data_IF_583502502505
#
_entry.id   IF_583502502505
#
_cell.length_a   1.000
_cell.length_b   1.000
_cell.length_c   1.000
_cell.angle_alpha   90.00
_cell.angle_beta   90.00
_cell.angle_gamma   90.00
#
_symmetry.space_group_name_H-M   'P 1'
#
loop_
_entity.id
_entity.type
_entity.pdbx_description
1 polymer ?
#
# COMPACT_ATOMS: atom_id res chain seq x y z
N UNK A 1 2.98 -20.39 -13.52
CA UNK A 1 2.73 -19.06 -14.91
C UNK A 1 4.27 -19.18 -15.35
N UNK A 2 4.19 -18.63 -16.59
CA UNK A 2 5.61 -18.11 -16.75
C UNK A 2 6.08 -16.80 -17.10
N UNK A 3 6.70 -16.46 -15.93
CA UNK A 3 7.19 -15.22 -15.32
C UNK A 3 7.91 -14.33 -16.44
N UNK A 4 8.82 -14.72 -17.13
CA UNK A 4 9.17 -14.20 -18.70
C UNK A 4 8.70 -13.76 -19.70
N UNK A 5 7.81 -14.95 -20.15
CA UNK A 5 7.05 -14.23 -20.64
C UNK A 5 6.03 -13.14 -20.83
N UNK A 6 5.21 -13.44 -19.24
CA UNK A 6 4.22 -12.44 -18.50
C UNK A 6 5.32 -10.90 -18.66
N UNK A 7 6.40 -10.79 -18.02
CA UNK A 7 7.02 -9.53 -18.29
C UNK A 7 7.15 -9.29 -19.99
N UNK A 8 7.72 -9.84 -20.25
CA UNK A 8 8.32 -9.53 -22.05
C UNK A 8 7.12 -8.77 -22.37
N UNK A 9 5.52 -9.36 -22.53
CA UNK A 9 3.94 -8.66 -23.06
C UNK A 9 3.92 -7.43 -21.93
N UNK A 10 4.25 -7.22 -20.95
CA UNK A 10 3.65 -6.00 -20.61
C UNK A 10 4.65 -5.38 -20.14
N UNK A 11 5.90 -5.17 -20.67
CA UNK A 11 7.24 -4.45 -20.42
C UNK A 11 7.42 -4.14 -22.57
N UNK A 12 6.52 -4.82 -23.41
CA UNK A 12 6.63 -4.98 -24.54
C UNK A 12 8.20 -4.77 -25.06
N UNK A 13 9.12 -5.77 -24.65
CA UNK A 13 10.16 -6.55 -24.83
C UNK A 13 10.38 -7.98 -25.88
N UNK A 14 10.72 -8.23 -26.64
CA UNK A 14 11.39 -9.73 -26.82
C UNK A 14 11.69 -10.39 -25.91
N UNK A 15 10.97 -11.74 -25.73
CA UNK A 15 10.96 -12.47 -24.94
C UNK A 15 12.49 -13.22 -24.52
N UNK A 16 13.68 -13.17 -25.38
CA UNK A 16 15.14 -13.87 -25.35
C UNK A 16 15.84 -12.67 -24.42
N UNK A 17 14.84 -11.29 -24.63
CA UNK A 17 15.73 -10.13 -23.69
C UNK A 17 14.96 -9.95 -22.21
N UNK A 18 13.52 -10.45 -22.17
CA UNK A 18 13.62 -10.72 -20.67
C UNK A 18 14.09 -11.96 -19.97
N UNK A 19 14.80 -13.30 -21.16
CA UNK A 19 15.04 -13.83 -20.45
C UNK A 19 16.72 -14.17 -20.46
N UNK A 20 17.29 -13.25 -20.79
CA UNK A 20 18.52 -12.48 -21.13
C UNK A 20 18.76 -11.79 -19.56
N UNK A 21 17.77 -10.96 -19.43
CA UNK A 21 17.97 -10.21 -18.14
C UNK A 21 17.83 -11.03 -16.67
N UNK A 22 16.88 -11.68 -16.79
CA UNK A 22 16.43 -12.65 -15.23
C UNK A 22 17.81 -13.33 -15.37
N UNK A 23 18.36 -13.82 -16.46
CA UNK A 23 19.40 -14.90 -16.25
C UNK A 23 20.39 -13.78 -15.48
N UNK A 24 20.93 -12.68 -16.14
CA UNK A 24 21.69 -11.99 -14.88
C UNK A 24 21.65 -11.47 -13.95
N UNK A 25 20.28 -11.24 -14.00
CA UNK A 25 19.99 -10.97 -12.36
C UNK A 25 19.98 -12.08 -11.11
N UNK A 26 19.87 -13.00 -12.04
CA UNK A 26 19.97 -14.26 -11.16
C UNK A 26 21.64 -14.61 -10.50
N UNK A 27 22.18 -14.55 -11.62
CA UNK A 27 23.66 -14.62 -11.53
C UNK A 27 24.08 -13.20 -10.41
N UNK A 28 23.39 -12.64 -9.75
CA UNK A 28 24.00 -11.51 -8.94
C UNK A 28 24.00 -10.47 -9.68
N UNK A 29 24.24 -9.96 -10.70
CA UNK A 29 24.88 -8.73 -11.37
C UNK A 29 23.24 -7.82 -10.83
N UNK A 30 23.94 -6.28 -10.67
CA UNK A 30 23.07 -5.50 -10.09
C UNK A 30 22.66 -4.77 -11.54
N UNK A 31 21.55 -4.38 -11.48
CA UNK A 31 20.60 -3.38 -12.97
C UNK A 31 21.82 -2.59 -13.53
N UNK A 32 22.34 -1.33 -12.76
CA UNK A 32 23.43 -0.60 -13.00
C UNK A 32 24.53 -1.35 -14.05
N UNK A 33 25.18 -2.71 -13.27
CA UNK A 33 25.99 -3.40 -14.23
C UNK A 33 26.07 -3.59 -15.66
N UNK A 34 24.43 -4.29 -15.08
CA UNK A 34 23.82 -5.33 -16.51
C UNK A 34 23.41 -4.11 -17.71
N UNK A 35 23.10 -2.54 -17.20
CA UNK A 35 22.54 -2.04 -18.15
C UNK A 35 24.24 -1.18 -18.59
N UNK A 36 25.36 -1.27 -18.53
CA UNK A 36 26.63 -0.55 -18.46
C UNK A 36 27.37 -1.89 -19.57
N UNK A 37 27.78 -2.95 -18.82
CA UNK A 37 28.42 -3.86 -19.15
C UNK A 37 27.98 -5.28 -19.79
N UNK A 38 26.56 -5.70 -20.33
CA UNK A 38 25.85 -6.62 -20.50
C UNK A 38 24.82 -5.86 -21.79
N UNK A 39 25.00 -4.89 -22.22
CA UNK A 39 24.33 -4.41 -23.47
C UNK A 39 23.94 -5.39 -24.45
N UNK A 40 24.64 -6.20 -24.96
CA UNK A 40 24.78 -7.11 -25.92
C UNK A 40 24.00 -8.19 -25.38
N UNK A 41 24.27 -8.67 -24.34
CA UNK A 41 23.31 -10.43 -23.66
C UNK A 41 22.21 -9.45 -23.55
N UNK A 42 21.52 -8.62 -23.30
CA UNK A 42 20.12 -7.70 -23.06
C UNK A 42 19.53 -7.24 -24.73
N UNK A 43 19.94 -7.01 -25.57
CA UNK A 43 19.85 -6.52 -26.72
C UNK A 43 19.35 -4.63 -26.30
N UNK A 44 20.32 -4.35 -25.23
CA UNK A 44 20.30 -2.92 -25.27
C UNK A 44 19.40 -2.54 -24.17
N UNK A 45 18.71 -3.20 -23.17
CA UNK A 45 18.04 -2.70 -22.79
C UNK A 45 18.64 -1.50 -21.64
N UNK A 46 18.11 -0.69 -21.60
CA UNK A 46 18.30 0.40 -20.58
C UNK A 46 17.90 0.09 -19.35
N UNK A 47 18.41 1.02 -18.68
CA UNK A 47 18.13 0.98 -17.17
C UNK A 47 17.21 0.95 -16.55
N UNK A 48 16.01 1.73 -17.26
CA UNK A 48 14.52 1.84 -16.39
C UNK A 48 13.93 0.57 -17.29
N UNK A 49 14.10 -0.17 -18.52
CA UNK A 49 13.46 -1.11 -18.33
C UNK A 49 13.95 -2.33 -17.82
N UNK A 50 15.50 -2.34 -17.04
CA UNK A 50 15.73 -3.02 -16.24
C UNK A 50 15.75 -2.98 -15.14
N UNK A 51 15.35 -2.11 -14.65
CA UNK A 51 14.06 -1.84 -13.02
C UNK A 51 12.95 -2.36 -13.07
N UNK A 52 12.22 -1.72 -13.92
CA UNK A 52 11.20 -1.95 -13.77
C UNK A 52 10.81 -3.73 -14.16
N UNK A 53 11.82 -4.11 -15.11
CA UNK A 53 11.74 -5.46 -15.23
C UNK A 53 11.86 -6.05 -14.06
N UNK A 54 13.12 -5.88 -13.21
CA UNK A 54 13.43 -6.95 -11.95
C UNK A 54 12.50 -5.87 -10.79
N UNK A 55 11.68 -5.03 -10.70
CA UNK A 55 10.69 -4.82 -9.78
C UNK A 55 9.08 -5.71 -10.08
N UNK A 56 8.75 -6.06 -11.18
CA UNK A 56 8.41 -6.75 -11.50
C UNK A 56 8.47 -8.52 -11.29
N UNK A 57 9.77 -8.75 -11.35
CA UNK A 57 10.29 -9.87 -11.51
C UNK A 57 10.15 -10.17 -10.40
N UNK A 58 10.25 -9.30 -8.85
CA UNK A 58 10.26 -9.91 -7.58
C UNK A 58 9.16 -10.01 -7.63
N UNK A 59 8.09 -9.13 -7.67
CA UNK A 59 6.22 -9.13 -7.40
C UNK A 59 5.95 -10.69 -8.19
N UNK A 60 5.93 -10.80 -9.08
CA UNK A 60 5.53 -12.56 -9.89
C UNK A 60 6.17 -13.74 -9.19
N UNK A 61 7.56 -13.28 -8.63
CA UNK A 61 8.51 -14.30 -7.91
C UNK A 61 7.29 -14.28 -6.51
N UNK A 62 7.10 -13.23 -5.75
CA UNK A 62 6.73 -13.42 -4.57
C UNK A 62 4.77 -14.11 -4.95
N UNK A 63 4.03 -13.71 -6.03
CA UNK A 63 2.82 -13.80 -6.52
C UNK A 63 2.91 -15.30 -6.34
N UNK A 64 3.76 -15.79 -7.13
CA UNK A 64 3.87 -17.66 -7.23
C UNK A 64 4.13 -17.95 -5.76
N UNK A 65 5.08 -18.09 -5.63
CA UNK A 65 5.60 -18.16 -3.84
C UNK A 65 4.76 -18.09 -3.18
N UNK A 66 3.93 -17.19 -3.12
CA UNK A 66 2.27 -16.75 -1.90
C UNK A 66 1.46 -17.93 -2.66
N UNK A 67 1.07 -18.34 -3.69
CA UNK A 67 0.05 -19.35 -4.17
C UNK A 67 0.37 -20.45 -3.99
N UNK A 68 1.96 -21.15 -4.04
CA UNK A 68 2.47 -22.44 -3.90
C UNK A 68 2.14 -22.33 -2.18
N UNK A 69 2.56 -21.60 -1.64
CA UNK A 69 2.26 -21.84 0.52
C UNK A 69 0.93 -21.15 0.68
N UNK A 70 -0.10 -20.78 0.08
CA UNK A 70 -1.39 -21.55 -0.10
C UNK A 70 -1.78 -22.23 -0.31
N UNK A 71 -1.69 -23.09 -1.23
CA UNK A 71 -2.12 -24.21 -1.98
C UNK A 71 -1.96 -25.42 -0.82
N UNK A 72 -0.67 -25.24 -0.28
CA UNK A 72 -0.02 -26.56 0.87
C UNK A 72 -0.65 -26.12 1.94
N UNK A 73 -1.27 -25.28 2.14
CA UNK A 73 -1.58 -24.74 3.84
C UNK A 73 -3.18 -25.05 3.47
N UNK A 74 -4.12 -24.99 2.40
CA UNK A 74 -5.34 -25.45 2.27
C UNK A 74 -5.02 -27.21 1.75
N UNK A 75 -3.96 -27.33 1.78
CA UNK A 75 -4.38 -29.18 1.55
C UNK A 75 -3.86 -30.17 2.62
N UNK A 76 -2.76 -29.43 3.55
CA UNK A 76 -2.58 -29.32 5.02
C UNK A 76 -4.06 -29.78 5.88
N UNK A 77 -5.02 -28.80 5.23
CA UNK A 77 -6.35 -28.66 6.17
C UNK A 77 -7.57 -30.07 5.26
N UNK A 78 -7.53 -31.02 4.43
CA UNK A 78 -8.05 -31.32 3.49
C UNK A 78 -9.07 -30.95 2.70
N UNK A 79 -9.03 -29.31 2.39
CA UNK A 79 -10.07 -28.49 1.92
C UNK A 79 -9.88 -28.40 0.29
N UNK A 80 -8.96 -28.82 -0.15
CA UNK A 80 -8.17 -28.16 -1.50
C UNK A 80 -9.29 -28.68 -2.11
N UNK A 81 -10.30 -28.10 -3.40
CA UNK A 81 -10.73 -28.82 -4.34
C UNK A 81 -10.04 -28.10 -5.82
N UNK A 82 -10.47 -28.79 -6.77
CA UNK A 82 -9.43 -28.87 -8.02
C UNK A 82 -10.16 -27.28 -8.71
N UNK A 83 -11.15 -26.78 -8.63
CA UNK A 83 -11.90 -25.56 -8.54
C UNK A 83 -10.90 -24.43 -7.88
N UNK A 84 -10.88 -24.71 -6.54
CA UNK A 84 -9.86 -23.59 -5.87
C UNK A 84 -8.81 -23.42 -6.53
N UNK A 85 -8.10 -24.96 -6.49
CA UNK A 85 -6.79 -24.87 -6.78
C UNK A 85 -6.45 -23.91 -8.48
N UNK A 86 -7.61 -24.20 -9.25
CA UNK A 86 -7.33 -23.58 -10.61
C UNK A 86 -7.57 -21.91 -10.12
N UNK A 87 -8.47 -21.59 -9.29
CA UNK A 87 -8.43 -20.77 -9.03
C UNK A 87 -7.53 -19.48 -8.72
N UNK A 88 -6.74 -20.06 -7.52
CA UNK A 88 -5.42 -19.81 -7.01
C UNK A 88 -4.37 -19.67 -8.02
N UNK A 89 -4.18 -20.68 -8.69
CA UNK A 89 -3.43 -20.57 -9.99
C UNK A 89 -3.07 -19.34 -10.97
N UNK A 90 -4.95 -18.97 -11.14
CA UNK A 90 -5.13 -18.27 -12.29
C UNK A 90 -5.21 -16.22 -11.39
N UNK A 91 -5.21 -16.43 -10.43
CA UNK A 91 -5.25 -15.45 -9.69
C UNK A 91 -3.50 -14.37 -10.22
N UNK A 92 -4.20 -12.90 -10.66
CA UNK A 92 -3.05 -12.53 -11.35
C UNK A 92 -2.66 -11.30 -10.31
N UNK A 93 -3.40 -11.47 -9.03
CA UNK A 93 -2.51 -10.16 -8.00
C UNK A 93 -3.03 -11.20 -6.68
N UNK A 94 -1.40 -10.45 -5.47
CA UNK A 94 -1.68 -10.91 -4.47
C UNK A 94 -3.24 -10.76 -2.96
N UNK A 95 -3.85 -9.96 -3.56
CA UNK A 95 -4.90 -9.39 -3.05
C UNK A 95 -5.43 -10.50 -3.39
N UNK A 96 -6.10 -11.06 -4.98
CA UNK A 96 -7.04 -12.23 -5.12
C UNK A 96 -6.47 -13.63 -4.90
N UNK A 97 -5.28 -13.70 -4.29
CA UNK A 97 -5.03 -14.64 -3.57
C UNK A 97 -5.07 -14.84 -1.88
N UNK A 98 -4.75 -14.01 -1.62
CA UNK A 98 -5.18 -13.79 -0.21
C UNK A 98 -6.85 -13.36 0.08
N UNK A 99 -7.68 -12.89 -0.68
CA UNK A 99 -9.13 -13.44 -0.82
C UNK A 99 -9.30 -14.72 -0.68
N UNK A 100 -8.94 -15.50 -1.37
CA UNK A 100 -9.46 -17.01 -1.94
C UNK A 100 -8.90 -17.67 -0.79
N UNK A 101 -7.63 -17.58 -0.23
CA UNK A 101 -7.10 -18.10 0.68
C UNK A 101 -8.05 -17.78 2.31
N UNK A 102 -8.72 -16.47 2.55
CA UNK A 102 -9.42 -16.10 3.60
C UNK A 102 -10.10 -16.72 4.50
N UNK A 103 -11.15 -17.92 3.73
CA UNK A 103 -11.65 -18.95 4.17
C UNK A 103 -11.00 -20.27 5.46
N UNK A 104 -9.78 -20.40 4.60
CA UNK A 104 -8.99 -20.68 5.56
C UNK A 104 -7.87 -20.80 6.00
N UNK A 105 -7.79 -19.35 6.31
CA UNK A 105 -6.38 -18.81 7.16
C UNK A 105 -7.14 -18.96 8.46
N UNK A 106 -6.28 -19.40 9.30
CA UNK A 106 -5.91 -19.54 10.67
C UNK A 106 -6.50 -18.44 11.38
N UNK A 107 -7.77 -18.13 12.14
CA UNK A 107 -7.80 -16.55 12.55
C UNK A 107 -7.47 -16.87 14.24
N UNK A 108 -7.08 -15.84 14.57
CA UNK A 108 -7.30 -15.84 15.88
C UNK A 108 -8.89 -15.60 16.66
N UNK A 109 -9.19 -15.72 18.21
CA UNK A 109 -10.31 -15.55 18.73
C UNK A 109 -10.93 -14.41 18.40
N UNK A 110 -11.98 -15.34 17.77
CA UNK A 110 -12.80 -13.86 16.70
C UNK A 110 -14.77 -14.07 17.70
N UNK A 111 -15.20 -13.09 17.24
CA UNK A 111 -16.81 -13.64 18.19
C UNK A 111 -17.15 -14.80 17.14
N UNK A 112 -17.32 -14.93 15.89
CA UNK A 112 -17.24 -16.07 15.08
C UNK A 112 -16.96 -17.47 15.93
N UNK A 113 -15.70 -17.18 15.89
CA UNK A 113 -15.19 -18.71 16.62
C UNK A 113 -15.60 -19.40 18.22
N UNK A 114 -15.87 -18.00 18.91
CA UNK A 114 -16.50 -18.15 20.42
C UNK A 114 -17.82 -18.66 20.22
N UNK A 115 -18.51 -17.78 18.87
CA UNK A 115 -20.11 -18.62 18.48
C UNK A 115 -19.66 -20.31 18.31
N UNK A 116 -18.78 -20.69 17.59
CA UNK A 116 -18.91 -22.01 17.06
C UNK A 116 -18.10 -23.14 18.08
N UNK A 117 -17.36 -22.62 19.00
CA UNK A 117 -16.93 -23.03 20.36
C UNK A 117 -18.13 -23.59 21.29
N UNK A 118 -19.34 -22.55 21.23
CA UNK A 118 -20.36 -22.83 21.91
C UNK A 118 -21.53 -23.70 20.85
N UNK A 119 -21.17 -24.02 19.96
CA UNK A 119 -21.85 -25.12 19.39
C UNK A 119 -22.89 -24.38 18.26
N UNK A 120 -22.82 -23.21 17.79
CA UNK A 120 -23.75 -22.01 17.20
C UNK A 120 -23.52 -22.41 15.62
N UNK A 121 -23.10 -22.97 15.27
CA UNK A 121 -22.65 -22.75 13.75
C UNK A 121 -23.73 -24.49 12.80
N UNK A 122 -23.95 -25.06 13.39
CA UNK A 122 -25.62 -25.45 12.87
C UNK A 122 -26.40 -24.65 13.12
N UNK A 123 -27.05 -24.18 14.07
CA UNK A 123 -27.95 -22.74 14.05
C UNK A 123 -27.44 -21.60 12.84
N UNK A 124 -26.64 -21.44 12.82
CA UNK A 124 -25.70 -20.69 11.47
C UNK A 124 -26.05 -20.99 10.22
N UNK A 125 -25.69 -22.08 10.13
CA UNK A 125 -25.92 -22.64 8.96
C UNK A 125 -27.12 -23.14 7.93
N UNK A 126 -28.64 -23.43 9.40
CA UNK A 126 -30.36 -23.28 9.11
C UNK A 126 -30.53 -22.19 8.50
N UNK A 127 -30.11 -20.81 9.56
CA UNK A 127 -29.92 -19.59 8.98
C UNK A 127 -29.49 -19.44 7.89
N UNK A 128 -28.21 -19.21 7.07
CA UNK A 128 -27.73 -19.44 6.16
C UNK A 128 -28.22 -19.62 4.88
N UNK A 129 -28.48 -21.25 5.44
CA UNK A 129 -29.74 -22.05 4.02
C UNK A 129 -30.93 -21.59 4.09
N UNK A 130 -31.86 -21.09 4.68
CA UNK A 130 -33.24 -20.29 5.09
C UNK A 130 -34.02 -21.97 5.20
N UNK A 131 -33.29 -22.66 6.23
CA UNK A 131 -34.18 -23.97 5.93
C UNK A 131 -35.19 -24.41 7.23
N UNK A 132 -34.96 -22.96 8.35
CA UNK A 132 -36.07 -22.89 9.36
C UNK A 132 -37.38 -22.58 9.03
N UNK A 133 -38.49 -23.14 9.22
CA UNK A 133 -40.06 -23.09 8.76
C UNK A 133 -40.76 -22.65 10.35
N UNK A 134 -40.29 -22.16 11.27
CA UNK A 134 -41.11 -21.45 12.03
C UNK A 134 -40.25 -20.24 12.40
N UNK A 135 -40.20 -20.13 13.66
CA UNK A 135 -39.42 -18.70 14.04
C UNK A 135 -37.92 -19.02 14.36
N UNK A 136 -36.73 -18.09 13.97
CA UNK A 136 -35.97 -18.02 14.14
C UNK A 136 -35.31 -18.07 15.87
N UNK A 137 -36.44 -17.97 16.73
CA UNK A 137 -36.20 -17.52 18.19
C UNK A 137 -36.52 -18.84 19.01
N UNK A 138 -38.10 -19.67 18.38
CA UNK A 138 -37.86 -21.19 18.43
C UNK A 138 -36.93 -21.96 18.44
N UNK A 139 -36.06 -22.07 17.19
CA UNK A 139 -35.33 -22.83 16.31
C UNK A 139 -33.55 -22.52 17.33
N UNK A 140 -33.72 -21.32 17.74
CA UNK A 140 -33.04 -21.02 18.93
C UNK A 140 -32.73 -21.57 19.73
N UNK A 141 -34.05 -21.31 20.59
CA UNK A 141 -33.75 -21.88 22.24
C UNK A 141 -33.55 -23.39 22.38
N UNK A 142 -33.43 -24.13 20.97
CA UNK A 142 -32.57 -25.43 20.79
C UNK A 142 -30.98 -25.57 21.37
N UNK A 143 -30.77 -24.58 21.15
CA UNK A 143 -29.10 -24.32 21.27
C UNK A 143 -28.79 -23.43 23.00
N UNK A 144 -29.63 -23.13 23.98
CA UNK A 144 -29.74 -22.65 24.95
C UNK A 144 -28.84 -23.86 25.84
N UNK A 145 -27.47 -23.72 26.60
CA UNK A 145 -27.14 -24.25 27.36
C UNK A 145 -25.98 -23.45 28.15
N UNK A 146 -26.60 -23.86 29.26
CA UNK A 146 -25.65 -23.07 30.57
C UNK A 146 -24.23 -23.58 30.72
N UNK A 147 -24.20 -24.86 30.07
CA UNK A 147 -22.22 -25.44 30.42
C UNK A 147 -21.52 -24.96 28.70
N UNK A 148 -22.61 -24.09 27.86
CA UNK A 148 -21.83 -23.84 26.54
C UNK A 148 -22.00 -22.06 26.57
N UNK A 149 -22.17 -21.56 27.44
CA UNK A 149 -22.36 -20.30 28.12
C UNK A 149 -23.52 -19.21 27.02
N UNK A 150 -24.70 -20.48 26.54
CA UNK A 150 -25.96 -19.54 25.99
C UNK A 150 -26.81 -19.85 26.92
N UNK A 151 -27.03 -18.08 27.04
CA UNK A 151 -28.19 -17.94 28.33
C UNK A 151 -29.46 -17.74 27.74
N UNK A 152 -29.53 -17.60 26.73
CA UNK A 152 -31.06 -17.31 26.23
C UNK A 152 -31.03 -17.38 24.66
N UNK A 153 -31.87 -17.60 23.84
CA UNK A 153 -32.33 -17.64 22.56
C UNK A 153 -31.78 -16.21 21.93
N UNK A 154 -31.66 -15.14 22.43
CA UNK A 154 -31.58 -14.04 21.61
C UNK A 154 -29.75 -14.10 21.75
N UNK A 155 -29.27 -14.69 22.76
CA UNK A 155 -27.65 -15.08 22.44
C UNK A 155 -27.49 -15.73 21.32
N UNK A 156 -27.63 -17.03 21.41
CA UNK A 156 -27.99 -18.29 20.22
C UNK A 156 -28.23 -17.26 18.99
N UNK A 157 -29.21 -16.46 18.49
CA UNK A 157 -29.11 -15.52 16.81
C UNK A 157 -28.21 -14.52 17.19
N UNK A 158 -27.41 -14.09 18.08
CA UNK A 158 -26.62 -13.50 18.03
C UNK A 158 -25.33 -13.65 17.78
N UNK A 159 -25.18 -14.55 18.16
CA UNK A 159 -23.58 -15.82 17.69
C UNK A 159 -23.83 -16.23 16.53
N UNK A 160 -24.99 -16.82 15.64
CA UNK A 160 -25.25 -16.86 14.47
C UNK A 160 -24.81 -16.09 13.82
N UNK A 161 -25.52 -14.70 13.64
CA UNK A 161 -25.43 -13.87 13.16
C UNK A 161 -23.57 -13.49 13.12
N UNK A 162 -22.75 -13.57 14.21
CA UNK A 162 -21.60 -13.36 14.23
C UNK A 162 -20.66 -14.56 13.04
N UNK A 163 -21.30 -15.41 13.31
CA UNK A 163 -20.36 -16.73 12.47
C UNK A 163 -21.00 -16.70 10.67
N UNK A 164 -22.38 -15.97 10.58
CA UNK A 164 -22.87 -15.76 8.91
C UNK A 164 -21.98 -14.48 8.59
N UNK A 165 -22.00 -13.45 9.64
CA UNK A 165 -20.74 -11.97 9.02
C UNK A 165 -19.57 -12.13 8.66
N UNK A 166 -19.30 -13.31 9.23
CA UNK A 166 -17.75 -13.85 9.30
C UNK A 166 -17.58 -14.55 7.86
N UNK A 167 -18.52 -15.27 8.02
CA UNK A 167 -19.03 -16.09 6.38
C UNK A 167 -18.96 -15.34 5.48
N UNK A 168 -19.59 -14.27 5.58
CA UNK A 168 -19.97 -13.24 4.64
C UNK A 168 -18.71 -12.66 4.33
N UNK A 169 -18.23 -11.88 5.05
CA UNK A 169 -16.93 -11.83 4.76
C UNK A 169 -15.74 -12.36 4.38
N UNK A 170 -15.62 -13.77 3.87
CA UNK A 170 -14.49 -14.48 3.82
C UNK A 170 -14.97 -14.52 2.19
N UNK A 171 -16.22 -14.41 1.92
CA UNK A 171 -16.29 -14.66 0.68
C UNK A 171 -15.78 -13.35 -0.36
N UNK A 172 -14.80 -14.28 -1.24
CA UNK A 172 -13.74 -12.88 -2.17
C UNK A 172 -14.35 -13.00 -3.43
N UNK A 173 -15.80 -13.58 -4.05
CA UNK A 173 -16.72 -12.50 -5.10
C UNK A 173 -17.05 -11.33 -4.40
N UNK A 174 -17.72 -11.15 -3.62
CA UNK A 174 -18.40 -10.44 -2.74
C UNK A 174 -17.06 -8.91 -2.34
N UNK A 175 -15.99 -9.79 -2.08
CA UNK A 175 -14.72 -8.23 -1.49
C UNK A 175 -14.31 -7.84 -2.92
N UNK A 176 -14.40 -9.10 -3.88
CA UNK A 176 -13.60 -8.02 -5.51
C UNK A 176 -14.57 -6.98 -5.63
N UNK A 177 -16.31 -7.30 -5.65
CA UNK A 177 -17.08 -6.55 -5.67
C UNK A 177 -17.58 -4.79 -5.16
N UNK A 178 -17.03 -5.24 -3.91
CA UNK A 178 -17.01 -4.16 -2.94
C UNK A 178 -15.76 -3.28 -3.35
N UNK A 179 -14.54 -4.22 -3.77
CA UNK A 179 -13.80 -3.55 -3.65
C UNK A 179 -14.05 -2.60 -5.25
N UNK A 180 -14.27 -2.84 -6.20
CA UNK A 180 -14.26 -2.53 -7.52
C UNK A 180 -15.30 -1.71 -7.86
N UNK A 181 -16.00 -1.73 -6.77
CA UNK A 181 -16.81 -0.19 -6.61
C UNK A 181 -16.91 1.14 -5.49
N UNK A 182 -15.81 0.71 -4.80
CA UNK A 182 -15.28 1.63 -3.75
C UNK A 182 -13.96 2.31 -4.54
N UNK A 183 -13.21 1.69 -5.31
CA UNK A 183 -12.44 1.98 -6.38
C UNK A 183 -12.84 3.28 -7.48
N UNK A 184 -14.04 2.56 -7.78
CA UNK A 184 -14.44 3.31 -9.33
C UNK A 184 -15.58 4.28 -8.77
N UNK A 185 -16.50 4.52 -7.34
CA UNK A 185 -17.45 5.19 -7.09
C UNK A 185 -17.55 6.01 -5.87
N UNK A 186 -16.18 5.23 -5.09
CA UNK A 186 -16.04 6.03 -3.65
C UNK A 186 -15.13 7.35 -3.61
N UNK A 187 -15.11 7.65 -2.75
CA UNK A 187 -15.03 9.47 -2.19
C UNK A 187 -13.30 9.06 -1.59
N UNK A 188 -12.61 10.00 -1.07
CA UNK A 188 -11.35 9.99 -0.38
C UNK A 188 -12.16 11.35 0.06
N UNK A 189 -12.48 11.37 1.81
CA UNK A 189 -12.60 12.71 2.95
C UNK A 189 -12.07 12.97 3.60
N UNK A 190 -11.73 13.97 3.53
CA UNK A 190 -10.89 14.61 4.77
C UNK A 190 -11.45 15.86 5.75
N UNK A 191 -11.62 15.74 6.95
CA UNK A 191 -12.20 16.65 7.47
C UNK A 191 -11.01 17.26 8.72
N UNK A 192 -11.02 18.26 9.30
CA UNK A 192 -10.84 18.84 10.44
C UNK A 192 -11.17 18.03 11.60
N UNK A 193 -10.24 17.49 12.55
CA UNK A 193 -10.44 16.94 13.69
C UNK A 193 -11.11 17.94 14.80
N UNK A 194 -10.61 19.01 15.06
CA UNK A 194 -10.94 20.09 15.44
C UNK A 194 -11.31 21.38 14.75
N UNK A 195 -12.64 21.89 15.06
CA UNK A 195 -12.77 23.30 14.48
C UNK A 195 -11.38 24.16 14.62
N UNK A 196 -11.69 25.51 14.03
CA UNK A 196 -10.65 26.33 14.45
C UNK A 196 -9.19 26.00 14.67
N UNK A 197 -8.67 25.00 14.01
CA UNK A 197 -6.82 24.78 13.96
C UNK A 197 -6.29 25.58 13.00
N UNK A 198 -5.53 26.78 13.23
CA UNK A 198 -4.84 26.92 11.97
C UNK A 198 -3.59 26.26 11.18
N UNK A 199 -3.52 25.26 10.28
CA UNK A 199 -2.41 24.83 10.30
C UNK A 199 -2.11 24.99 8.49
N UNK A 200 -1.23 24.08 8.17
CA UNK A 200 -1.12 23.86 6.78
C UNK A 200 -2.08 23.34 5.88
N UNK A 201 -2.97 22.16 6.77
CA UNK A 201 -4.00 21.35 6.04
C UNK A 201 -5.30 22.48 6.09
N UNK A 202 -5.36 23.59 5.88
CA UNK A 202 -6.81 24.20 5.82
C UNK A 202 -7.41 23.99 4.65
N UNK A 203 -6.91 23.72 3.63
CA UNK A 203 -7.11 23.56 2.60
C UNK A 203 -7.79 22.27 1.99
N UNK A 204 -7.50 21.14 3.47
CA UNK A 204 -8.11 19.91 3.55
C UNK A 204 -9.05 19.36 4.84
N UNK A 205 -9.72 20.43 5.16
CA UNK A 205 -10.65 20.49 6.44
C UNK A 205 -12.22 20.57 5.97
N UNK A 206 -12.27 20.39 4.60
CA UNK A 206 -13.19 19.76 4.24
C UNK A 206 -13.19 19.60 2.39
N UNK A 207 -12.91 18.34 2.65
CA UNK A 207 -11.77 17.66 1.25
C UNK A 207 -12.78 16.80 0.80
N UNK A 208 -13.22 16.47 -0.37
CA UNK A 208 -13.68 15.51 -1.03
C UNK A 208 -13.06 15.17 -2.17
N UNK A 209 -12.48 14.10 -2.46
CA UNK A 209 -12.30 13.65 -4.20
C UNK A 209 -12.83 12.14 -4.46
N UNK A 210 -12.85 12.09 -6.05
CA UNK A 210 -13.09 10.23 -6.05
C UNK A 210 -11.65 10.03 -5.62
N UNK A 211 -11.98 8.41 -5.06
CA UNK A 211 -10.75 7.58 -4.99
C UNK A 211 -9.93 7.16 -6.27
N UNK A 212 -10.47 7.02 -7.72
CA UNK A 212 -10.01 6.89 -8.95
C UNK A 212 -9.00 7.86 -9.31
N UNK A 213 -9.33 9.62 -8.90
CA UNK A 213 -9.08 10.71 -9.74
C UNK A 213 -7.57 11.59 -8.59
N UNK A 214 -7.76 11.53 -7.37
CA UNK A 214 -7.45 11.96 -6.45
C UNK A 214 -5.60 11.68 -6.74
N UNK A 215 -5.30 12.97 -6.72
CA UNK A 215 -3.76 12.96 -6.70
C UNK A 215 -2.46 12.72 -5.93
N UNK A 216 -1.74 12.34 -5.83
CA UNK A 216 -0.95 11.61 -5.30
C UNK A 216 -0.48 12.57 -4.62
N UNK A 217 0.18 14.16 -4.80
CA UNK A 217 0.27 14.63 -3.88
C UNK A 217 -0.48 15.04 -2.49
N UNK A 218 -1.68 15.57 -2.81
CA UNK A 218 -2.98 15.06 -1.86
C UNK A 218 -2.55 13.79 -0.87
N UNK A 219 -2.96 12.62 -1.37
CA UNK A 219 -2.61 11.83 -0.59
C UNK A 219 -1.95 11.83 0.52
N UNK A 220 -0.61 12.06 -0.21
CA UNK A 220 0.60 12.32 0.83
C UNK A 220 0.65 13.49 2.02
N UNK A 221 0.11 14.33 1.30
CA UNK A 221 -0.44 15.60 2.61
C UNK A 221 -1.68 15.28 3.20
N UNK A 222 -2.46 14.79 2.72
CA UNK A 222 -3.86 14.33 3.41
C UNK A 222 -2.99 13.32 5.17
N UNK A 223 -2.20 12.11 4.22
CA UNK A 223 -1.75 11.72 5.28
C UNK A 223 -1.24 12.10 6.46
N UNK A 224 -0.42 12.70 6.11
CA UNK A 224 0.83 13.74 7.22
C UNK A 224 -0.09 14.57 8.00
N UNK A 225 -1.18 14.86 7.46
CA UNK A 225 -1.99 16.03 8.52
C UNK A 225 -2.53 14.92 9.16
N UNK A 226 -3.12 13.68 8.63
CA UNK A 226 -4.01 12.56 9.78
C UNK A 226 -3.00 11.96 10.79
N UNK A 227 -1.51 11.77 10.11
CA UNK A 227 -0.55 11.34 11.49
C UNK A 227 -0.42 12.24 12.12
N UNK A 228 0.15 13.67 12.15
CA UNK A 228 0.12 14.74 12.74
C UNK A 228 -1.35 14.92 13.65
N UNK A 229 -2.43 14.05 13.51
CA UNK A 229 -3.57 14.38 13.65
C UNK A 229 -4.52 15.73 14.13
N UNK A 230 -4.03 16.52 13.51
CA UNK A 230 -5.25 17.27 12.43
C UNK A 230 -6.57 16.92 11.53
N UNK A 231 -6.29 16.30 10.83
CA UNK A 231 -7.19 15.51 9.88
C UNK A 231 -7.75 14.34 10.65
N UNK A 232 -8.79 14.35 9.75
CA UNK A 232 -9.72 13.06 10.12
C UNK A 232 -9.87 12.38 8.78
N UNK A 233 -8.99 10.79 8.45
CA UNK A 233 -9.78 10.60 6.64
C UNK A 233 -10.15 9.34 6.30
N UNK A 234 -11.18 9.19 6.05
CA UNK A 234 -11.80 8.48 5.58
C UNK A 234 -11.87 7.94 3.65
N UNK A 235 -12.67 6.63 3.64
CA UNK A 235 -12.88 6.42 1.88
C UNK A 235 -14.98 6.42 2.68
N UNK A 236 -15.87 7.41 1.92
CA UNK A 236 -17.12 7.27 1.84
C UNK A 236 -17.52 6.33 0.17
N UNK A 237 -18.12 5.70 0.45
CA UNK A 237 -18.88 4.83 -0.63
C UNK A 237 -20.58 4.63 -0.60
N UNK A 238 -20.88 4.16 -1.58
CA UNK A 238 -22.29 3.78 -1.75
C UNK A 238 -23.04 2.63 -0.96
N UNK A 239 -22.87 3.00 0.67
CA UNK A 239 -23.56 1.34 1.31
C UNK A 239 -24.57 0.73 0.87
N UNK A 240 -25.81 1.71 0.18
CA UNK A 240 -27.17 0.92 -0.04
C UNK A 240 -26.68 -0.27 -1.26
N UNK A 241 -25.92 0.79 -2.17
CA UNK A 241 -25.64 -0.14 -3.28
C UNK A 241 -24.65 -1.26 -3.13
N UNK A 242 -24.17 -1.25 -2.46
CA UNK A 242 -23.20 -2.46 -1.50
C UNK A 242 -24.13 -3.67 -0.65
N UNK A 243 -24.76 -2.85 0.39
CA UNK A 243 -25.66 -3.91 1.36
C UNK A 243 -26.66 -4.68 -0.10
N UNK A 244 -27.41 -3.37 -0.75
CA UNK A 244 -28.86 -4.36 -1.95
C UNK A 244 -27.67 -5.72 -2.75
N UNK A 245 -26.64 -5.40 -3.00
CA UNK A 245 -26.02 -6.59 -3.99
C UNK A 245 -25.00 -7.61 -2.97
N UNK A 246 -25.65 -7.58 -1.42
CA UNK A 246 -25.02 -8.61 -0.82
C UNK A 246 -26.17 -9.19 -0.06
N UNK A 247 -27.68 -8.33 -0.18
CA UNK A 247 -28.57 -9.25 0.18
C UNK A 247 -29.39 -9.94 -0.94
N UNK A 248 -29.22 -9.53 -1.93
CA UNK A 248 -29.48 -10.00 -3.81
C UNK A 248 -28.71 -12.09 -3.40
N UNK A 249 -27.51 -11.83 -2.93
CA UNK A 249 -26.85 -12.68 -3.26
C UNK A 249 -26.68 -13.90 -2.31
N UNK A 250 -27.34 -13.07 -0.66
CA UNK A 250 -27.48 -14.39 0.67
C UNK A 250 -28.87 -14.30 0.42
N UNK A 251 -29.32 -13.81 0.61
CA UNK A 251 -31.26 -13.50 0.73
C UNK A 251 -32.18 -14.20 -0.42
N UNK A 252 -31.95 -15.64 -0.38
CA UNK A 252 -32.91 -16.71 -1.58
C UNK A 252 -33.80 -17.03 -1.13
N UNK A 253 -34.45 -16.77 0.02
CA UNK A 253 -35.32 -17.56 0.51
C UNK A 253 -36.76 -16.64 1.01
N UNK A 254 -37.72 -16.77 1.35
CA UNK A 254 -39.09 -16.23 1.95
C UNK A 254 -39.53 -16.23 2.86
N UNK A 255 -38.69 -16.70 4.02
CA UNK A 255 -38.99 -16.76 5.23
C UNK A 255 -38.89 -15.23 5.99
N UNK A 256 -39.39 -14.62 6.28
CA UNK A 256 -39.67 -13.17 6.65
C UNK A 256 -38.66 -12.83 8.09
N UNK A 257 -38.35 -13.84 9.29
CA UNK A 257 -37.86 -13.79 10.29
C UNK A 257 -36.46 -14.51 9.86
N UNK A 258 -35.93 -14.89 8.75
CA UNK A 258 -34.86 -15.35 8.54
C UNK A 258 -34.27 -14.57 7.89
N UNK A 259 -35.05 -13.67 7.05
CA UNK A 259 -34.82 -12.53 6.13
C UNK A 259 -33.92 -11.45 6.98
N UNK A 260 -34.63 -11.46 8.25
CA UNK A 260 -34.52 -9.87 8.96
C UNK A 260 -33.13 -10.50 9.42
N UNK A 261 -33.05 -11.45 10.27
CA UNK A 261 -31.41 -12.15 10.61
C UNK A 261 -30.46 -11.77 9.57
N UNK A 262 -30.81 -12.53 8.91
CA UNK A 262 -29.30 -12.27 7.30
C UNK A 262 -29.71 -11.10 6.88
N UNK A 263 -30.29 -9.69 7.02
CA UNK A 263 -30.04 -8.69 6.69
C UNK A 263 -29.26 -7.95 7.78
N UNK A 264 -29.06 -8.46 9.17
CA UNK A 264 -28.77 -7.48 10.10
C UNK A 264 -27.47 -8.47 10.29
N UNK A 265 -26.94 -9.38 10.03
CA UNK A 265 -25.80 -10.09 9.63
C UNK A 265 -25.05 -9.76 8.21
N UNK A 266 -25.32 -9.61 7.13
CA UNK A 266 -24.63 -9.06 6.04
C UNK A 266 -24.58 -7.36 6.61
N UNK A 267 -25.25 -6.84 7.34
CA UNK A 267 -25.10 -5.04 7.88
C UNK A 267 -24.15 -5.17 8.81
N UNK A 268 -23.60 -5.91 9.35
CA UNK A 268 -22.57 -6.05 10.13
C UNK A 268 -21.42 -6.72 9.65
N UNK A 269 -21.48 -7.82 9.10
CA UNK A 269 -20.52 -8.38 8.09
C UNK A 269 -19.46 -7.20 7.23
N UNK A 270 -20.51 -6.19 6.52
CA UNK A 270 -20.01 -5.23 5.89
C UNK A 270 -19.37 -4.11 6.42
N UNK A 271 -20.07 -4.00 7.29
CA UNK A 271 -20.15 -2.29 8.37
C UNK A 271 -18.56 -2.51 8.86
N UNK A 272 -18.08 -4.24 9.73
CA UNK A 272 -17.13 -3.96 10.80
C UNK A 272 -16.27 -4.92 10.10
N UNK A 273 -16.21 -6.13 9.04
CA UNK A 273 -15.54 -7.07 8.63
C UNK A 273 -15.33 -6.52 7.23
N UNK A 274 -15.88 -6.26 6.25
CA UNK A 274 -15.34 -6.45 4.99
C UNK A 274 -15.00 -4.57 4.22
N UNK A 275 -15.81 -3.85 4.72
CA UNK A 275 -15.49 -2.40 4.09
C UNK A 275 -14.54 -1.85 5.01
N UNK A 276 -14.44 -1.80 6.00
CA UNK A 276 -13.03 -1.32 7.08
C UNK A 276 -11.98 -2.18 6.12
N UNK A 277 -12.05 -3.24 6.42
CA UNK A 277 -10.59 -3.66 5.51
C UNK A 277 -10.21 -3.30 4.14
N UNK A 278 -11.23 -3.23 3.16
CA UNK A 278 -11.09 -2.58 1.74
C UNK A 278 -10.96 -1.45 1.70
N UNK A 279 -11.72 -0.29 2.67
CA UNK A 279 -11.10 1.10 2.96
C UNK A 279 -9.31 1.02 3.05
N UNK A 280 -8.72 0.15 4.26
CA UNK A 280 -7.63 0.27 4.04
C UNK A 280 -6.42 -0.27 3.19
N UNK A 281 -7.14 -1.08 2.54
CA UNK A 281 -6.60 -1.55 1.44
C UNK A 281 -6.18 -0.43 0.32
N UNK A 282 -7.74 -0.66 -0.22
CA UNK A 282 -7.26 0.82 -0.81
C UNK A 282 -6.65 2.57 -0.55
N UNK A 283 -6.56 2.70 0.71
CA UNK A 283 -5.69 3.75 1.08
C UNK A 283 -4.48 3.20 1.11
N UNK A 284 -3.62 2.31 1.30
CA UNK A 284 -2.46 2.09 1.40
C UNK A 284 -2.18 1.88 -0.33
N UNK A 285 -3.04 1.11 -1.17
CA UNK A 285 -2.63 1.22 -2.36
C UNK A 285 -2.31 2.73 -3.09
N UNK A 286 -3.24 3.93 -2.37
CA UNK A 286 -3.19 5.11 -3.23
C UNK A 286 -2.16 5.61 -2.47
N UNK A 287 -1.43 5.30 -1.08
CA UNK A 287 -0.28 6.10 -0.71
C UNK A 287 1.07 5.63 -1.43
N UNK A 288 1.01 4.00 -1.24
CA UNK A 288 2.46 3.35 -2.07
C UNK A 288 2.18 4.26 -3.71
N UNK A 289 1.45 4.23 -4.60
CA UNK A 289 1.24 4.91 -5.58
C UNK A 289 1.74 6.06 -5.69
N UNK A 290 1.34 7.05 -4.60
CA UNK A 290 1.75 7.95 -4.41
C UNK A 290 2.90 8.37 -4.41
N UNK A 291 3.76 7.60 -3.55
CA UNK A 291 5.46 7.81 -2.68
C UNK A 291 5.87 6.81 -3.93
N UNK A 292 5.89 6.79 -4.78
CA UNK A 292 6.29 5.92 -6.09
C UNK A 292 6.56 7.12 -7.20
N UNK A 293 5.26 7.70 -7.52
CA UNK A 293 5.53 9.05 -7.81
C UNK A 293 5.99 9.37 -7.46
N UNK A 294 6.02 10.12 -6.13
CA UNK A 294 6.48 11.30 -5.78
C UNK A 294 8.62 11.17 -5.98
N UNK A 295 8.69 10.09 -5.39
CA UNK A 295 10.57 9.33 -5.43
C UNK A 295 10.50 9.33 -7.02
N UNK A 296 9.73 8.73 -8.20
CA UNK A 296 10.04 9.23 -9.42
C UNK A 296 10.25 10.58 -9.59
N UNK A 297 9.62 11.21 -9.27
CA UNK A 297 9.63 12.72 -9.64
C UNK A 297 10.98 13.50 -8.78
N UNK A 298 11.27 13.05 -7.83
CA UNK A 298 12.51 13.52 -7.26
C UNK A 298 13.55 13.48 -8.01
N UNK A 299 13.76 11.78 -8.05
CA UNK A 299 14.87 11.37 -8.75
C UNK A 299 15.12 12.11 -9.93
N UNK A 300 13.87 12.31 -10.65
CA UNK A 300 14.27 13.22 -12.17
C UNK A 300 15.05 14.72 -11.98
N UNK A 301 14.67 15.42 -10.88
CA UNK A 301 14.64 16.79 -10.24
C UNK A 301 15.94 16.72 -9.87
N UNK A 302 16.43 15.67 -9.22
CA UNK A 302 17.74 15.78 -8.60
C UNK A 302 18.97 14.95 -10.06
N UNK A 303 18.81 14.76 -10.81
CA UNK A 303 19.47 14.49 -12.47
C UNK A 303 19.32 15.32 -12.88
N UNK A 304 18.34 16.29 -12.78
CA UNK A 304 18.52 17.52 -13.81
C UNK A 304 19.33 18.49 -12.94
N UNK A 305 19.30 18.27 -11.41
CA UNK A 305 20.29 19.51 -10.85
C UNK A 305 21.78 18.68 -11.13
N UNK A 306 22.17 17.25 -11.00
CA UNK A 306 23.18 16.77 -11.05
C UNK A 306 23.97 17.01 -12.51
N UNK A 307 23.15 16.87 -13.81
CA UNK A 307 23.23 17.45 -15.05
C UNK A 307 23.02 18.55 -15.37
N UNK A 308 23.18 19.85 -14.31
CA UNK A 308 23.09 21.28 -14.66
C UNK A 308 24.66 21.11 -15.55
N UNK A 309 25.05 22.46 -16.31
CA UNK A 309 25.91 22.79 -17.02
C UNK A 309 26.84 22.93 -16.15
N UNK A 310 28.76 22.98 -16.01
CA UNK A 310 29.63 23.50 -15.37
C UNK A 310 29.72 25.13 -15.70
N UNK A 311 29.63 25.76 -14.34
CA UNK A 311 29.70 27.74 -14.39
C UNK A 311 31.28 27.42 -15.55
N UNK A 312 30.95 28.15 -16.81
CA UNK A 312 32.24 28.54 -17.36
C UNK A 312 32.79 29.48 -17.59
N UNK A 313 34.05 30.20 -17.78
CA UNK A 313 34.64 31.46 -18.08
C UNK A 313 34.60 32.08 -16.84
N UNK A 314 34.41 31.96 -15.45
CA UNK A 314 34.15 33.08 -14.63
C UNK A 314 35.15 31.90 -13.07
N UNK A 315 35.91 32.23 -12.45
CA UNK A 315 36.12 32.05 -10.89
C UNK A 315 35.23 31.63 -10.07
N UNK A 316 35.26 30.25 -9.67
CA UNK A 316 34.01 29.66 -8.67
C UNK A 316 34.77 29.39 -7.63
N UNK A 317 33.77 29.78 -5.94
CA UNK A 317 34.56 29.44 -5.15
C UNK A 317 33.01 28.01 -4.72
N UNK A 318 33.34 26.80 -4.57
CA UNK A 318 32.75 25.89 -4.31
C UNK A 318 32.26 25.81 -2.64
N UNK A 319 31.36 25.56 -2.10
CA UNK A 319 31.08 25.27 -0.82
C UNK A 319 29.93 24.64 0.12
N UNK A 320 30.86 23.42 0.42
CA UNK A 320 30.69 22.32 0.83
C UNK A 320 30.16 22.52 2.13
N UNK A 321 28.67 22.59 2.68
CA UNK A 321 28.98 22.75 4.29
C UNK A 321 28.42 21.66 4.89
N UNK A 322 29.45 22.09 6.54
CA UNK A 322 29.24 20.28 7.38
C UNK A 322 29.49 20.94 8.98
N UNK A 323 28.19 21.15 9.51
CA UNK A 323 28.65 21.57 10.60
C UNK A 323 29.71 21.17 11.80
N UNK A 324 30.20 19.56 11.97
CA UNK A 324 31.21 19.14 12.57
C UNK A 324 32.89 18.57 12.01
N UNK A 325 32.48 19.11 10.89
CA UNK A 325 34.05 18.45 9.96
C UNK A 325 34.49 20.18 9.71
N UNK A 326 33.80 21.24 9.76
CA UNK A 326 34.00 21.99 9.07
C UNK A 326 33.42 22.13 7.16
N UNK A 327 32.98 23.74 6.74
CA UNK A 327 32.68 23.99 5.74
C UNK A 327 34.11 23.57 4.95
N UNK A 328 34.08 22.69 3.98
CA UNK A 328 34.93 22.52 2.62
C UNK A 328 34.80 23.91 1.35
N UNK A 329 36.09 24.28 1.08
CA UNK A 329 36.04 25.17 0.44
C UNK A 329 36.78 24.60 -1.05
N UNK A 330 36.86 25.11 -1.86
CA UNK A 330 37.11 25.10 -3.22
C UNK A 330 37.52 26.12 -3.99
N UNK A 331 38.22 26.82 -4.30
CA UNK A 331 38.72 27.67 -5.50
C UNK A 331 38.93 27.39 -7.09
N UNK A 332 37.89 27.38 -8.32
CA UNK A 332 38.21 26.85 -9.46
C UNK A 332 38.50 27.99 -10.74
N UNK A 333 39.46 28.00 -11.36
CA UNK A 333 39.62 28.49 -12.29
C UNK A 333 38.57 28.29 -13.48
N UNK A 334 38.17 29.41 -14.51
CA UNK A 334 37.21 29.30 -15.29
C UNK A 334 37.17 27.56 -16.49
N UNK A 335 38.23 27.57 -16.05
CA UNK A 335 38.23 25.57 -17.34
C UNK A 335 38.28 24.51 -16.21
N UNK A 336 37.97 25.09 -14.59
CA UNK A 336 37.81 23.65 -14.09
C UNK A 336 38.81 23.19 -12.94
N UNK A 337 40.03 24.13 -13.44
CA UNK A 337 41.40 23.63 -12.77
C UNK A 337 40.63 23.96 -10.96
N UNK A 338 41.25 23.37 -9.97
CA UNK A 338 41.25 23.59 -8.72
C UNK A 338 42.56 24.57 -8.77
N UNK A 339 42.37 25.32 -8.21
CA UNK A 339 43.25 26.78 -7.69
C UNK A 339 43.81 26.44 -6.14
N UNK A 340 42.77 26.50 -5.33
CA UNK A 340 43.07 26.23 -3.82
C UNK A 340 41.81 25.78 -2.60
N UNK A 341 42.07 24.49 -1.99
CA UNK A 341 41.17 24.23 -1.52
C UNK A 341 41.46 24.50 0.21
N UNK A 342 40.30 24.60 1.32
CA UNK A 342 40.52 25.03 2.26
C UNK A 342 39.26 24.81 3.34
N UNK A 343 39.71 24.74 4.92
CA UNK A 343 38.55 24.06 6.05
C UNK A 343 38.43 25.61 6.43
N UNK A 344 36.87 25.84 6.35
CA UNK A 344 36.41 26.80 7.49
C UNK A 344 35.23 26.23 8.55
N UNK A 345 35.53 26.87 9.07
CA UNK A 345 34.59 26.39 10.69
C UNK A 345 33.57 27.66 11.04
N UNK A 346 32.51 27.43 10.09
CA UNK A 346 31.55 28.28 10.85
C UNK A 346 31.14 29.10 11.96
N UNK A 347 30.64 27.19 12.83
CA UNK A 347 30.18 27.24 13.86
C UNK A 347 30.45 26.74 15.19
N UNK A 348 32.31 27.10 15.04
CA UNK A 348 33.23 26.13 16.40
C UNK A 348 32.82 27.26 17.39
N UNK A 349 33.41 25.93 18.05
CA UNK A 349 33.37 26.70 19.51
C UNK A 349 34.46 27.05 19.72
N UNK A 350 35.47 26.50 19.06
CA UNK A 350 36.55 27.42 20.13
C UNK A 350 37.21 28.87 19.17
N UNK A 351 37.40 30.15 19.95
CA UNK A 351 37.83 30.88 19.31
C UNK A 351 39.02 30.76 18.30
N UNK A 352 40.13 30.09 18.43
CA UNK A 352 41.36 30.10 17.54
C UNK A 352 40.85 29.60 16.45
N UNK A 353 39.88 28.32 15.88
CA UNK A 353 38.82 28.26 14.57
C UNK A 353 38.18 29.39 14.09
N UNK A 354 37.49 29.68 15.02
CA UNK A 354 36.82 31.35 14.26
C UNK A 354 37.64 32.04 13.58
N UNK A 355 38.91 32.54 14.35
CA UNK A 355 39.37 33.57 13.90
C UNK A 355 40.13 32.96 12.29
N UNK A 356 41.01 31.68 12.38
CA UNK A 356 41.79 31.23 11.35
C UNK A 356 40.22 31.56 10.22
N UNK A 357 39.24 30.75 10.58
CA UNK A 357 37.91 30.89 9.28
C UNK A 357 37.68 31.99 8.97
N UNK A 358 38.02 33.07 9.82
CA UNK A 358 37.82 34.67 9.50
C UNK A 358 38.93 35.03 8.19
N UNK A 359 39.90 34.74 8.44
CA UNK A 359 41.05 35.02 7.88
C UNK A 359 41.16 34.64 6.54
N UNK A 360 40.22 33.14 6.28
CA UNK A 360 40.33 32.29 5.04
C UNK A 360 39.62 33.17 4.51
N UNK A 361 38.08 33.41 5.10
CA UNK A 361 37.06 34.03 4.21
C UNK A 361 37.27 35.26 3.88
N UNK A 362 37.95 36.23 4.42
CA UNK A 362 38.71 37.27 3.51
C UNK A 362 39.44 37.73 2.53
N UNK A 363 40.44 36.59 2.87
CA UNK A 363 41.53 36.06 1.47
C UNK A 363 40.71 35.73 0.20
N UNK A 364 39.64 34.64 0.53
CA UNK A 364 38.78 34.56 -0.50
C UNK A 364 38.42 35.39 -0.90
N UNK A 365 37.60 36.45 -0.31
CA UNK A 365 37.06 37.71 -0.78
C UNK A 365 37.51 38.69 -1.60
N UNK A 366 38.85 38.67 -1.94
CA UNK A 366 39.89 39.18 -2.36
C UNK A 366 40.06 38.74 -3.68
N UNK A 367 40.05 37.39 -3.74
CA UNK A 367 39.92 37.07 -5.38
C UNK A 367 39.14 36.58 -6.23
N UNK A 368 37.77 36.93 -5.54
CA UNK A 368 36.36 36.62 -5.96
C UNK A 368 35.04 37.99 -5.92
N UNK A 369 35.06 38.14 -7.20
CA UNK A 369 34.40 39.60 -7.69
C UNK A 369 32.92 39.51 -7.14
N UNK A 370 32.03 38.69 -7.14
CA UNK A 370 30.61 38.00 -6.97
C UNK A 370 30.56 36.54 -6.41
N UNK A 371 30.16 36.82 -5.28
CA UNK A 371 29.35 35.07 -4.29
C UNK A 371 27.91 35.19 -5.24
N UNK A 372 28.21 33.31 -6.02
CA UNK A 372 27.17 33.09 -6.56
C UNK A 372 26.56 32.46 -5.51
N UNK A 373 25.25 33.21 -5.03
CA UNK A 373 24.42 32.32 -3.81
C UNK A 373 23.92 31.51 -4.39
N UNK A 374 24.18 29.92 -4.11
CA UNK A 374 22.87 29.00 -4.60
C UNK A 374 22.66 28.63 -3.10
N UNK A 375 21.11 29.48 -3.27
CA UNK A 375 20.40 28.54 -1.73
C UNK A 375 19.70 27.16 -2.46
N UNK A 376 20.21 26.58 -1.91
CA UNK A 376 20.00 24.68 -1.61
C UNK A 376 18.80 25.00 -0.19
N UNK A 377 17.75 24.36 -0.76
CA UNK A 377 16.33 24.40 -0.16
C UNK A 377 16.65 23.32 0.79
#
# INVERSE_FOLDING_TARGET
MNITKKISEELKIQLWQAEAAVNLIDEGNTIPFIARYRKEKTGSLNDEVLRNLDERLKYLRNLEERKEAVLVSIEEQGKLTDELKQQIMQAETLVAVEDLYRPYKQKKRTRATIAKEKGLDSLAKDILGQKITGTVSEEAEKYISEEKGVLSAQEAVQGAEDIIAEYISDQAEYRTYIRKNVWKDGLVVAKAKEENTESVYEMYYDFTEPVNRIAGHRILAINRGENEKILTVKIEADEEKMLNYLYKKVITGKNAETETVLKEAVADGYKRLIFPAIEREIRNMLTETAEDNAIKVFGKNLEQLLLQPPITGQVVLGWDPAFRTGCKLAVVDPTGKVLDTTIVYATAESKSKEKQSKEVLKLSLIHISEPTRHSLI
#
